data_IF_420878685923
#
_entry.id   IF_420878685923
#
_cell.length_a   1.000
_cell.length_b   1.000
_cell.length_c   1.000
_cell.angle_alpha   90.00
_cell.angle_beta   90.00
_cell.angle_gamma   90.00
#
_symmetry.space_group_name_H-M   'P 1'
#
loop_
_entity.id
_entity.type
_entity.pdbx_description
1 polymer ?
#
# COMPACT_ATOMS: atom_id res chain seq x y z
N UNK A 1 19.81 13.33 45.18
CA UNK A 1 19.37 11.62 45.35
C UNK A 1 17.90 11.46 44.97
N UNK A 2 17.41 12.05 43.61
CA UNK A 2 16.00 11.41 43.33
C UNK A 2 15.78 12.18 41.89
N UNK A 3 16.10 11.41 40.80
CA UNK A 3 16.07 11.55 39.44
C UNK A 3 14.37 11.21 39.07
N UNK A 4 13.52 11.96 38.60
CA UNK A 4 12.19 11.99 38.48
C UNK A 4 12.97 11.19 36.59
N UNK A 5 12.55 9.48 36.80
CA UNK A 5 12.27 8.94 34.99
C UNK A 5 11.18 9.59 35.00
N UNK A 6 11.17 10.37 33.92
CA UNK A 6 9.58 10.74 32.54
C UNK A 6 9.80 9.52 32.18
N UNK A 7 8.55 7.98 32.58
CA UNK A 7 7.93 6.99 31.60
C UNK A 7 8.19 7.69 30.19
N UNK A 8 8.54 7.62 28.94
CA UNK A 8 7.41 8.40 27.86
C UNK A 8 7.09 7.15 28.00
N UNK A 9 5.63 7.15 27.67
CA UNK A 9 4.78 6.84 27.27
C UNK A 9 4.76 6.30 25.77
N UNK A 10 5.27 5.24 25.82
CA UNK A 10 5.58 4.87 23.94
C UNK A 10 3.90 4.54 24.03
N UNK A 11 3.40 5.54 23.16
CA UNK A 11 2.28 5.33 22.46
C UNK A 11 1.95 4.20 21.75
N UNK A 12 0.88 3.48 22.42
CA UNK A 12 0.43 2.15 21.15
C UNK A 12 0.53 2.86 19.93
N UNK A 13 1.46 1.81 19.03
CA UNK A 13 1.24 2.10 17.24
C UNK A 13 -0.03 2.24 17.18
N UNK A 14 -0.30 2.87 15.85
CA UNK A 14 -1.33 2.66 15.38
C UNK A 14 -2.04 1.45 14.49
N UNK A 15 -2.91 1.14 15.26
CA UNK A 15 -3.38 -0.67 15.15
C UNK A 15 -3.40 -1.11 14.21
N UNK A 16 -3.18 -1.55 12.56
CA UNK A 16 -2.70 -1.86 11.48
C UNK A 16 -3.82 -1.72 10.77
N UNK A 17 -4.06 -1.76 9.43
CA UNK A 17 -4.87 -1.56 8.61
C UNK A 17 -5.20 -3.21 8.32
N UNK A 18 -5.11 -3.92 8.88
CA UNK A 18 -5.70 -5.08 8.98
C UNK A 18 -6.80 -5.02 10.30
N UNK A 19 -7.06 -3.79 10.18
CA UNK A 19 -8.15 -3.85 11.45
C UNK A 19 -9.16 -2.77 10.38
N UNK A 20 -8.78 -2.91 9.06
CA UNK A 20 -10.23 -2.16 8.25
C UNK A 20 -10.97 -4.05 7.68
N UNK A 21 -12.41 -3.51 8.43
CA UNK A 21 -13.03 -4.71 8.30
C UNK A 21 -13.40 -4.75 6.97
N UNK A 22 -12.97 -6.14 6.29
CA UNK A 22 -13.12 -6.65 4.90
C UNK A 22 -12.11 -6.70 3.99
N UNK A 23 -10.53 -6.58 4.45
CA UNK A 23 -9.62 -6.88 3.92
C UNK A 23 -9.05 -8.28 3.53
N UNK A 24 -9.41 -8.69 2.38
CA UNK A 24 -8.90 -10.48 2.15
C UNK A 24 -7.34 -10.27 2.45
N UNK A 25 -6.63 -10.84 3.43
CA UNK A 25 -5.41 -11.59 3.41
C UNK A 25 -5.32 -12.61 2.53
N UNK A 26 -4.00 -11.66 1.21
CA UNK A 26 -3.97 -12.74 0.11
C UNK A 26 -2.07 -13.18 0.49
N UNK A 27 -2.01 -12.55 1.26
CA UNK A 27 -0.22 -12.73 1.43
C UNK A 27 0.02 -14.43 1.30
N UNK A 28 -0.75 -15.44 1.66
CA UNK A 28 -0.92 -16.78 1.41
C UNK A 28 -0.16 -17.17 0.55
N UNK A 29 -0.45 -16.72 -0.82
CA UNK A 29 0.26 -17.05 -2.57
C UNK A 29 1.54 -15.94 -2.80
N UNK A 30 1.90 -15.29 -1.90
CA UNK A 30 3.57 -15.28 -1.90
C UNK A 30 4.28 -16.31 -2.48
N UNK A 31 5.53 -16.36 -2.88
CA UNK A 31 6.07 -17.86 -3.16
C UNK A 31 6.69 -18.48 -1.74
N UNK A 32 6.88 -19.53 -1.33
CA UNK A 32 7.14 -19.66 0.43
C UNK A 32 8.94 -19.29 0.11
N UNK A 33 9.71 -18.88 -0.85
CA UNK A 33 11.02 -18.51 -0.66
C UNK A 33 10.80 -16.71 -0.34
N UNK A 34 9.79 -16.19 -0.44
CA UNK A 34 9.33 -14.97 -1.36
C UNK A 34 10.65 -14.02 0.42
N UNK A 35 11.26 -13.10 0.43
CA UNK A 35 12.05 -12.57 1.34
C UNK A 35 11.17 -11.32 1.65
N UNK A 36 10.28 -11.11 2.32
CA UNK A 36 9.86 -9.88 2.71
C UNK A 36 11.00 -8.69 3.27
N UNK A 37 11.00 -6.97 3.23
CA UNK A 37 11.60 -6.62 3.69
C UNK A 37 11.25 -5.22 3.73
N UNK A 38 11.74 -4.92 4.97
CA UNK A 38 10.67 -4.26 6.16
C UNK A 38 11.55 -2.57 5.59
N UNK A 39 10.00 -1.85 4.92
CA UNK A 39 10.64 -0.41 4.66
C UNK A 39 10.87 0.14 5.81
N UNK A 40 12.04 1.11 5.61
CA UNK A 40 12.29 1.84 6.82
C UNK A 40 12.00 2.71 7.03
N UNK A 41 11.25 3.83 6.12
CA UNK A 41 9.98 4.75 6.14
C UNK A 41 9.22 5.03 5.32
N UNK A 42 7.82 5.16 5.25
CA UNK A 42 6.75 5.97 4.30
C UNK A 42 6.49 7.02 4.03
N UNK A 43 6.78 7.50 3.07
CA UNK A 43 6.45 8.89 2.49
C UNK A 43 5.37 8.94 1.96
N UNK A 44 5.22 8.18 0.96
CA UNK A 44 4.25 8.70 -0.18
C UNK A 44 3.16 6.95 -0.52
N UNK A 45 2.41 7.68 -0.93
CA UNK A 45 1.24 6.31 -1.58
C UNK A 45 1.31 6.24 -3.31
N UNK A 46 1.55 5.16 -4.22
CA UNK A 46 1.51 5.70 -5.46
C UNK A 46 0.03 4.23 -6.04
N UNK A 47 -0.53 4.91 -6.63
CA UNK A 47 -2.05 4.36 -6.81
C UNK A 47 -1.64 3.63 -8.54
N UNK A 48 -1.89 2.82 -9.16
CA UNK A 48 -1.82 1.96 -10.20
C UNK A 48 -3.29 1.55 -10.58
N UNK A 49 -3.16 1.73 -12.26
CA UNK A 49 -4.20 0.39 -12.55
C UNK A 49 -3.40 -0.67 -12.93
N UNK A 50 -3.96 -2.13 -12.64
CA UNK A 50 -3.62 -3.16 -13.22
C UNK A 50 -3.66 -3.46 -14.50
N UNK A 51 -4.20 -2.52 -15.53
CA UNK A 51 -4.56 -3.41 -17.01
C UNK A 51 -5.00 -4.59 -17.57
N UNK A 52 -5.44 -5.24 -16.66
CA UNK A 52 -5.81 -6.80 -16.48
C UNK A 52 -6.85 -6.75 -15.40
N UNK A 53 -7.50 -7.42 -15.88
CA UNK A 53 -8.74 -8.87 -14.75
C UNK A 53 -8.01 -9.23 -13.39
N UNK A 54 -8.61 -9.20 -12.52
CA UNK A 54 -8.66 -9.70 -10.60
C UNK A 54 -7.76 -11.14 -10.83
N UNK A 55 -8.06 -12.17 -11.43
CA UNK A 55 -7.40 -13.12 -11.34
C UNK A 55 -5.90 -13.24 -12.05
N UNK A 56 -5.71 -12.38 -13.05
CA UNK A 56 -4.64 -12.27 -13.42
C UNK A 56 -3.82 -10.82 -13.01
N UNK A 57 -3.93 -9.80 -12.44
CA UNK A 57 -3.70 -9.29 -11.08
C UNK A 57 -3.49 -9.67 -9.60
N UNK A 58 -4.02 -10.75 -9.38
CA UNK A 58 -3.87 -11.11 -8.51
C UNK A 58 -2.86 -12.41 -8.12
N UNK A 59 -2.61 -13.08 -9.63
CA UNK A 59 -1.12 -13.80 -9.99
C UNK A 59 -0.24 -13.46 -10.11
N UNK A 60 -0.14 -12.16 -10.88
CA UNK A 60 1.04 -11.23 -11.49
C UNK A 60 1.97 -10.38 -10.23
N UNK A 61 0.79 -10.02 -8.96
CA UNK A 61 1.32 -8.93 -8.20
C UNK A 61 1.78 -10.29 -7.07
N UNK A 62 1.49 -11.12 -6.45
CA UNK A 62 1.85 -12.07 -5.79
C UNK A 62 2.70 -12.48 -6.13
N UNK A 63 3.41 -13.12 -7.29
CA UNK A 63 4.26 -13.66 -8.25
C UNK A 63 5.78 -12.77 -7.18
N UNK A 64 5.92 -11.99 -6.82
CA UNK A 64 6.89 -11.11 -6.80
C UNK A 64 6.52 -9.97 -5.36
N UNK A 65 5.65 -9.78 -5.16
CA UNK A 65 5.14 -8.44 -3.91
C UNK A 65 4.85 -7.36 -4.77
N UNK A 66 4.70 -6.80 -5.83
CA UNK A 66 4.53 -6.05 -6.90
C UNK A 66 3.58 -4.76 -6.52
N UNK A 67 2.99 -4.73 -5.31
CA UNK A 67 2.08 -4.46 -4.61
C UNK A 67 1.70 -4.45 -2.88
N UNK A 68 1.40 -3.48 -2.46
CA UNK A 68 1.17 -3.31 -1.15
C UNK A 68 -0.48 -4.04 -1.01
N UNK A 69 -0.94 -3.81 -2.01
CA UNK A 69 -3.08 -3.58 -1.73
C UNK A 69 -3.43 -3.75 -3.26
N UNK A 70 -4.57 -4.32 -3.33
CA UNK A 70 -5.40 -4.31 -4.60
C UNK A 70 -6.51 -4.18 -4.59
N UNK A 71 -7.01 -3.07 -5.06
CA UNK A 71 -8.92 -3.16 -4.54
C UNK A 71 -9.45 -3.77 -6.34
N UNK A 72 -10.47 -4.66 -6.02
CA UNK A 72 -11.27 -4.95 -6.64
C UNK A 72 -12.34 -4.16 -7.55
N UNK A 73 -12.82 -4.49 -8.54
CA UNK A 73 -13.96 -3.80 -9.68
C UNK A 73 -15.49 -4.11 -8.35
N UNK A 74 -15.20 -4.64 -7.39
CA UNK A 74 -16.50 -4.56 -6.72
C UNK A 74 -16.24 -3.66 -5.33
N UNK A 75 -14.77 -3.70 -5.14
CA UNK A 75 -14.80 -2.70 -3.57
C UNK A 75 -13.73 -3.59 -2.73
N UNK A 76 -13.95 -4.87 -2.95
CA UNK A 76 -12.83 -6.05 -2.28
C UNK A 76 -11.47 -5.58 -2.04
N UNK A 77 -10.94 -5.52 -0.90
CA UNK A 77 -9.44 -4.99 -1.28
C UNK A 77 -8.64 -5.98 -0.25
N UNK A 78 -8.10 -6.53 -1.58
CA UNK A 78 -6.84 -7.22 -0.82
C UNK A 78 -5.43 -6.89 -0.30
N UNK A 79 -5.06 -7.47 0.85
CA UNK A 79 -3.66 -7.51 0.92
C UNK A 79 -2.41 -8.29 0.43
N UNK A 80 -1.63 -7.80 -0.87
CA UNK A 80 -0.94 -9.09 -1.31
C UNK A 80 0.74 -8.58 -0.59
N UNK A 81 1.26 -7.60 0.07
CA UNK A 81 1.65 -7.67 0.92
C UNK A 81 1.54 -6.52 1.59
N UNK A 82 1.86 -6.87 3.54
CA UNK A 82 1.70 -6.42 4.43
C UNK A 82 2.36 -5.14 4.39
N UNK A 83 1.63 -3.39 4.65
CA UNK A 83 2.04 -2.29 4.52
C UNK A 83 3.58 -1.76 5.23
N UNK A 84 4.06 -2.76 5.77
CA UNK A 84 5.41 -2.74 6.73
C UNK A 84 6.67 -2.91 5.53
N UNK A 85 5.99 -3.87 4.41
CA UNK A 85 7.18 -4.37 3.73
C UNK A 85 7.12 -3.64 2.55
N UNK A 86 8.28 -3.94 1.83
CA UNK A 86 8.71 -2.91 0.47
C UNK A 86 8.34 -3.92 -0.32
N UNK A 87 7.30 -3.05 -1.14
CA UNK A 87 6.52 -3.65 -2.89
C UNK A 87 7.43 -3.41 -3.47
N UNK A 88 7.72 -3.68 -5.16
CA UNK A 88 8.45 -3.44 -6.03
C UNK A 88 7.74 -2.79 -7.19
N UNK A 89 6.96 -2.13 -6.89
CA UNK A 89 5.48 -1.46 -7.49
C UNK A 89 6.21 -0.13 -8.46
N UNK A 90 6.97 0.51 -8.46
CA UNK A 90 7.19 1.67 -8.71
C UNK A 90 8.37 2.09 -9.65
N UNK A 91 9.53 0.82 -9.90
CA UNK A 91 10.44 1.00 -10.90
C UNK A 91 11.64 1.94 -10.52
N UNK A 92 12.20 2.38 -11.87
CA UNK A 92 12.68 3.66 -11.69
C UNK A 92 12.16 4.56 -11.67
N UNK A 93 11.90 5.23 -10.62
CA UNK A 93 11.07 6.39 -10.35
C UNK A 93 11.91 7.43 -9.68
N UNK A 94 11.32 8.76 -9.40
CA UNK A 94 11.73 9.92 -8.66
C UNK A 94 10.66 10.79 -8.66
N UNK A 95 10.08 11.23 -7.64
CA UNK A 95 9.24 12.51 -7.02
C UNK A 95 10.05 13.15 -6.08
N UNK A 96 10.15 14.93 -5.84
CA UNK A 96 10.89 16.10 -5.43
C UNK A 96 12.01 15.16 -4.78
N UNK A 97 12.82 14.92 -5.65
CA UNK A 97 14.59 14.66 -5.64
C UNK A 97 14.71 13.25 -4.54
N UNK A 98 13.57 12.81 -4.31
CA UNK A 98 13.95 11.05 -3.90
C UNK A 98 12.99 10.09 -4.79
N UNK A 99 14.21 8.95 -5.18
CA UNK A 99 14.69 8.29 -6.25
C UNK A 99 14.20 7.09 -5.69
N UNK A 100 13.86 5.99 -6.65
CA UNK A 100 13.28 4.63 -5.82
C UNK A 100 12.38 4.83 -5.25
N UNK A 101 11.08 5.09 -5.45
CA UNK A 101 9.70 5.18 -4.60
C UNK A 101 9.51 4.00 -4.13
N UNK A 102 9.42 2.86 -4.49
CA UNK A 102 8.82 1.75 -4.15
C UNK A 102 10.31 1.14 -2.15
N UNK A 103 10.84 2.13 -2.47
CA UNK A 103 11.57 1.81 -0.74
C UNK A 103 11.10 3.41 0.22
N UNK A 104 10.35 4.12 -0.52
CA UNK A 104 9.77 5.14 0.29
C UNK A 104 8.07 5.25 0.56
N UNK A 105 7.39 4.03 -0.63
CA UNK A 105 6.00 4.08 -0.95
C UNK A 105 5.51 2.73 -0.64
N UNK A 106 3.69 3.06 -0.65
CA UNK A 106 3.03 1.81 -0.57
C UNK A 106 2.47 2.08 -2.11
N UNK A 107 2.29 0.66 -2.79
CA UNK A 107 1.53 0.57 -3.62
C UNK A 107 0.21 -0.01 -3.71
N UNK A 108 -0.65 0.66 -4.20
CA UNK A 108 -2.05 0.33 -4.45
C UNK A 108 -2.48 0.01 -5.46
N UNK A 109 -2.84 -1.06 -6.01
CA UNK A 109 -3.31 -1.24 -7.53
C UNK A 109 -4.97 -0.88 -7.61
N UNK A 110 -5.59 -0.40 -8.45
CA UNK A 110 -7.06 -0.61 -8.66
C UNK A 110 -7.58 -1.55 -10.01
N UNK A 111 -8.16 -2.92 -10.36
CA UNK A 111 -7.77 -3.79 -10.80
C UNK A 111 -9.56 -3.00 -11.77
N UNK A 112 -8.87 -2.75 -13.29
CA UNK A 112 -8.94 -2.17 -14.57
C UNK A 112 -8.09 -2.19 -15.35
N UNK A 113 -8.25 -1.15 -16.23
CA UNK A 113 -7.93 -0.61 -17.80
C UNK A 113 -8.22 1.01 -17.45
N UNK A 114 -7.16 1.78 -18.08
CA UNK A 114 -6.96 2.97 -18.54
C UNK A 114 -7.81 3.56 -19.23
N UNK A 115 -8.82 2.82 -20.38
CA UNK A 115 -9.39 3.10 -21.12
C UNK A 115 -11.11 3.29 -20.33
N UNK A 116 -11.08 2.99 -19.07
CA UNK A 116 -12.68 2.69 -18.57
C UNK A 116 -12.51 3.24 -17.06
N UNK A 117 -13.94 3.70 -16.67
CA UNK A 117 -13.93 4.39 -15.39
C UNK A 117 -13.81 3.17 -14.33
N UNK A 118 -13.12 3.69 -12.98
CA UNK A 118 -13.91 2.45 -12.02
C UNK A 118 -14.24 2.56 -11.76
N UNK A 119 -15.01 1.58 -10.59
CA UNK A 119 -16.61 1.78 -10.16
C UNK A 119 -16.68 2.30 -8.53
N UNK A 120 -17.83 2.75 -8.38
CA UNK A 120 -18.22 3.70 -6.85
C UNK A 120 -17.68 2.93 -5.88
N UNK A 121 -17.54 1.74 -5.97
CA UNK A 121 -17.00 0.42 -4.90
C UNK A 121 -15.57 0.53 -4.94
N UNK A 122 -15.06 0.84 -5.78
CA UNK A 122 -13.26 1.14 -5.93
C UNK A 122 -13.25 2.14 -5.34
N UNK A 123 -13.60 3.45 -5.44
CA UNK A 123 -13.67 4.55 -5.48
C UNK A 123 -13.77 4.64 -3.79
N UNK A 124 -15.13 4.15 -3.47
CA UNK A 124 -14.92 3.87 -1.54
C UNK A 124 -14.21 3.13 -0.66
N UNK A 125 -13.60 2.01 -1.44
CA UNK A 125 -12.91 1.34 -1.03
C UNK A 125 -11.22 2.03 -0.75
N UNK A 126 -11.19 2.58 -1.91
CA UNK A 126 -9.79 3.07 -2.27
C UNK A 126 -10.16 4.28 -1.28
N UNK A 127 -10.74 5.38 -0.86
CA UNK A 127 -10.84 6.21 -0.08
C UNK A 127 -10.31 5.82 1.33
N UNK A 128 -11.21 4.57 1.44
CA UNK A 128 -11.17 4.33 2.92
C UNK A 128 -9.74 4.16 3.54
N UNK A 129 -8.83 3.39 2.21
CA UNK A 129 -7.48 2.41 2.67
C UNK A 129 -6.77 3.61 2.49
N UNK A 130 -6.97 4.58 2.01
CA UNK A 130 -6.03 6.18 1.67
C UNK A 130 -5.94 6.89 3.34
N UNK A 131 -6.77 7.10 3.69
CA UNK A 131 -7.30 8.02 5.09
C UNK A 131 -6.78 6.61 5.76
N UNK A 132 -6.88 5.57 6.36
CA UNK A 132 -6.08 4.75 7.25
C UNK A 132 -4.63 4.99 6.87
N UNK A 133 -3.96 4.35 5.70
CA UNK A 133 -2.74 4.70 5.67
C UNK A 133 -2.02 5.80 5.66
N UNK A 134 -2.61 6.71 5.41
CA UNK A 134 -2.43 8.35 5.72
C UNK A 134 -2.42 8.26 7.23
N UNK A 135 -3.08 8.06 7.92
CA UNK A 135 -3.40 8.18 9.01
C UNK A 135 -1.91 7.75 9.56
N UNK A 136 -1.87 7.00 9.62
CA UNK A 136 -0.73 5.59 10.14
C UNK A 136 0.96 6.14 10.00
N UNK A 137 0.81 6.70 8.62
CA UNK A 137 2.34 7.01 7.75
C UNK A 137 2.26 8.85 7.75
N UNK A 138 1.19 9.44 8.49
CA UNK A 138 1.01 11.11 8.43
C UNK A 138 1.59 11.58 7.05
N UNK A 139 0.93 10.82 6.15
CA UNK A 139 0.94 11.18 4.25
C UNK A 139 0.01 11.77 4.11
N UNK A 140 0.94 13.26 3.50
CA UNK A 140 -0.67 14.29 3.45
C UNK A 140 -0.93 14.38 2.06
N UNK A 141 -1.55 14.56 1.33
CA UNK A 141 -2.62 13.98 0.04
C UNK A 141 -1.66 14.44 -1.05
N UNK A 142 -1.01 15.77 -1.39
CA UNK A 142 -0.19 15.64 -2.49
C UNK A 142 1.23 15.06 -2.41
N UNK A 143 1.09 13.86 -1.66
CA UNK A 143 2.03 12.59 -1.61
C UNK A 143 1.72 11.73 -1.88
N UNK A 144 0.01 11.35 -2.11
CA UNK A 144 -0.87 10.32 -2.57
C UNK A 144 -0.80 10.69 -4.50
N UNK A 145 -0.21 10.06 -5.29
CA UNK A 145 0.53 9.76 -6.31
C UNK A 145 0.12 9.27 -7.44
N UNK A 146 -0.15 9.55 -8.07
CA UNK A 146 -0.19 8.27 -9.88
C UNK A 146 1.05 8.10 -10.01
N UNK A 147 1.19 6.91 -10.81
CA UNK A 147 2.37 6.57 -11.65
C UNK A 147 3.21 6.96 -12.76
N UNK A 148 1.97 7.67 -13.46
CA UNK A 148 2.42 8.37 -14.82
C UNK A 148 3.51 9.74 -14.05
N UNK A 149 3.02 10.16 -12.72
CA UNK A 149 3.39 11.57 -12.74
C UNK A 149 4.79 11.39 -11.74
N UNK A 150 5.10 9.98 -11.72
CA UNK A 150 6.86 9.89 -10.75
C UNK A 150 7.86 8.87 -11.38
#
# INVERSE_FOLDING_TARGET
MWLLCAALLVAAAPEPVAALPGIIDYQRHLPRRFRKVRRKDTRFIIVHCTESGLRSALRTLSRKGLANYLVARDGRVYRILSHRYRANHAGLSMWNGVTHLSNHSLGIELVGYHDRPFTSSQYRSLKRLLEELQRIYRIPDRRVLEHYRV
#
